data_IF_333380223755
#
_entry.id   IF_333380223755
#
_cell.length_a   1.000
_cell.length_b   1.000
_cell.length_c   1.000
_cell.angle_alpha   90.00
_cell.angle_beta   90.00
_cell.angle_gamma   90.00
#
_symmetry.space_group_name_H-M   'P 1'
#
loop_
_entity.id
_entity.type
_entity.pdbx_description
1 polymer ?
#
# COMPACT_ATOMS: atom_id res chain seq x y z
N UNK A 1 -46.38 13.64 -41.42
CA UNK A 1 -45.23 12.98 -41.59
C UNK A 1 -43.51 12.75 -40.72
N UNK A 2 -43.83 13.26 -39.56
CA UNK A 2 -42.58 13.72 -38.36
C UNK A 2 -42.16 12.56 -37.43
N UNK A 3 -43.11 11.65 -37.14
CA UNK A 3 -43.27 10.57 -36.20
C UNK A 3 -42.10 9.74 -36.27
N UNK A 4 -42.28 8.74 -37.45
CA UNK A 4 -41.32 8.09 -37.87
C UNK A 4 -39.83 8.16 -37.39
N UNK A 5 -39.31 9.75 -38.08
CA UNK A 5 -37.77 10.29 -37.74
C UNK A 5 -37.62 10.48 -36.79
N UNK A 6 -38.24 10.67 -35.97
CA UNK A 6 -38.11 11.24 -34.30
C UNK A 6 -38.04 9.39 -33.31
N UNK A 7 -38.42 8.81 -34.05
CA UNK A 7 -38.63 7.45 -33.19
C UNK A 7 -36.79 7.06 -33.75
N UNK A 8 -36.97 6.99 -34.96
CA UNK A 8 -35.63 6.29 -35.54
C UNK A 8 -34.48 7.32 -34.79
N UNK A 9 -34.25 8.18 -34.62
CA UNK A 9 -33.25 9.47 -33.81
C UNK A 9 -33.18 8.69 -32.55
N UNK A 10 -34.17 8.96 -31.88
CA UNK A 10 -34.42 8.44 -30.40
C UNK A 10 -33.78 6.50 -30.17
N UNK A 11 -33.93 5.86 -31.44
CA UNK A 11 -33.65 4.72 -30.96
C UNK A 11 -32.04 4.65 -31.30
N UNK A 12 -31.41 5.60 -32.21
CA UNK A 12 -29.65 5.61 -32.65
C UNK A 12 -29.30 6.10 -31.27
N UNK A 13 -29.70 7.38 -30.54
CA UNK A 13 -29.26 7.64 -29.32
C UNK A 13 -29.35 6.81 -28.53
N UNK A 14 -30.64 6.38 -28.04
CA UNK A 14 -30.52 4.78 -27.24
C UNK A 14 -29.32 3.90 -27.24
N UNK A 15 -29.36 3.30 -28.60
CA UNK A 15 -28.53 2.14 -29.14
C UNK A 15 -26.54 2.75 -29.08
N UNK A 16 -26.63 4.08 -29.20
CA UNK A 16 -24.98 4.76 -29.20
C UNK A 16 -24.70 5.01 -27.32
N UNK A 17 -25.66 5.19 -26.44
CA UNK A 17 -25.86 5.33 -25.36
C UNK A 17 -25.40 4.12 -24.33
N UNK A 18 -25.87 2.93 -24.96
CA UNK A 18 -26.00 1.22 -24.43
C UNK A 18 -24.56 1.05 -25.11
N UNK A 19 -24.03 1.37 -26.01
CA UNK A 19 -23.18 0.41 -26.99
C UNK A 19 -21.71 1.49 -25.87
N UNK A 20 -21.62 2.60 -25.50
CA UNK A 20 -20.87 3.30 -24.90
C UNK A 20 -20.03 3.09 -23.29
N UNK A 21 -21.73 2.86 -22.94
CA UNK A 21 -22.07 2.07 -21.79
C UNK A 21 -20.86 0.72 -21.79
N UNK A 22 -21.17 0.16 -22.69
CA UNK A 22 -20.78 -1.65 -22.63
C UNK A 22 -19.15 -1.06 -23.24
N UNK A 23 -18.76 -0.19 -23.91
CA UNK A 23 -17.03 -0.08 -24.41
C UNK A 23 -16.82 0.55 -22.58
N UNK A 24 -16.99 1.27 -22.19
CA UNK A 24 -16.90 1.61 -20.34
C UNK A 24 -16.46 0.87 -19.81
N UNK A 25 -17.53 0.07 -19.77
CA UNK A 25 -17.62 -1.47 -18.36
C UNK A 25 -16.05 -2.52 -19.05
N UNK A 26 -15.96 -2.69 -20.39
CA UNK A 26 -15.43 -3.40 -21.14
C UNK A 26 -13.48 -3.13 -20.54
N UNK A 27 -13.11 -1.57 -20.92
CA UNK A 27 -12.16 -1.13 -20.46
C UNK A 27 -11.72 -1.52 -19.01
N UNK A 28 -12.67 -1.22 -17.94
CA UNK A 28 -12.95 -1.08 -16.98
C UNK A 28 -12.04 -2.64 -16.30
N UNK A 29 -13.14 -3.47 -16.98
CA UNK A 29 -12.84 -4.83 -16.86
C UNK A 29 -11.28 -5.53 -17.21
N UNK A 30 -10.81 -5.01 -18.06
CA UNK A 30 -9.73 -5.16 -18.93
C UNK A 30 -8.29 -4.38 -18.04
N UNK A 31 -8.94 -3.13 -18.25
CA UNK A 31 -7.72 -2.45 -17.46
C UNK A 31 -7.27 -3.11 -16.15
N UNK A 32 -8.64 -3.15 -15.29
CA UNK A 32 -8.10 -3.66 -13.82
C UNK A 32 -7.78 -4.89 -13.80
N UNK A 33 -7.85 -6.28 -15.66
CA UNK A 33 -7.28 -7.53 -14.75
C UNK A 33 -5.64 -7.24 -15.04
N UNK A 34 -5.42 -6.03 -16.64
CA UNK A 34 -4.13 -5.93 -16.54
C UNK A 34 -3.08 -5.08 -15.45
N UNK A 35 -4.22 -4.31 -15.00
CA UNK A 35 -3.21 -3.15 -13.75
C UNK A 35 -2.83 -4.26 -12.39
N UNK A 36 -3.87 -4.92 -12.47
CA UNK A 36 -4.07 -6.05 -11.12
C UNK A 36 -2.57 -6.79 -11.31
N UNK A 37 -2.32 -7.28 -12.34
CA UNK A 37 -0.86 -8.33 -12.91
C UNK A 37 0.18 -7.79 -13.18
N UNK A 38 -0.08 -6.33 -13.21
CA UNK A 38 1.34 -5.44 -13.56
C UNK A 38 1.63 -4.70 -12.14
N UNK A 39 0.75 -4.67 -11.09
CA UNK A 39 1.16 -3.89 -9.67
C UNK A 39 1.42 -5.84 -8.75
N UNK A 40 1.18 -6.54 -8.85
CA UNK A 40 1.60 -7.83 -8.00
C UNK A 40 3.08 -8.22 -8.79
N UNK A 41 3.28 -8.18 -10.30
CA UNK A 41 4.53 -7.97 -10.42
C UNK A 41 5.29 -6.83 -10.21
N UNK A 42 5.32 -5.53 -9.82
CA UNK A 42 5.73 -4.60 -8.90
C UNK A 42 6.33 -4.94 -7.67
N UNK A 43 4.68 -5.31 -6.79
CA UNK A 43 5.39 -5.52 -5.82
C UNK A 43 6.02 -7.06 -5.06
N UNK A 44 5.99 -7.81 -6.22
CA UNK A 44 6.79 -9.08 -6.27
C UNK A 44 8.49 -8.66 -5.97
N UNK A 45 8.78 -7.87 -7.12
CA UNK A 45 10.47 -7.33 -7.74
C UNK A 45 11.09 -6.69 -6.14
N UNK A 46 9.77 -5.48 -5.42
CA UNK A 46 10.27 -4.66 -4.97
C UNK A 46 10.38 -5.55 -3.30
N UNK A 47 9.67 -6.68 -3.11
CA UNK A 47 9.76 -7.64 -2.17
C UNK A 47 11.27 -8.59 -1.90
N UNK A 48 11.77 -8.88 -2.75
CA UNK A 48 12.85 -9.47 -3.64
C UNK A 48 14.06 -7.99 -3.28
N UNK A 49 13.84 -7.22 -3.56
CA UNK A 49 14.58 -6.02 -3.60
C UNK A 49 14.89 -5.70 -1.90
N UNK A 50 13.69 -5.56 -0.82
CA UNK A 50 13.59 -5.14 -0.08
C UNK A 50 14.61 -6.12 0.90
N UNK A 51 13.52 -7.68 0.66
CA UNK A 51 14.70 -9.26 1.39
C UNK A 51 16.13 -9.23 1.21
N UNK A 52 16.30 -8.97 -0.04
CA UNK A 52 18.17 -8.62 0.04
C UNK A 52 18.92 -7.62 0.44
N UNK A 53 17.90 -6.44 0.60
CA UNK A 53 18.50 -5.46 1.30
C UNK A 53 18.50 -6.34 3.14
N UNK A 54 17.99 -6.43 3.68
CA UNK A 54 17.34 -7.25 4.94
C UNK A 54 18.67 -7.86 5.03
N UNK A 55 18.59 -8.65 4.11
CA UNK A 55 19.68 -10.06 4.22
C UNK A 55 21.27 -9.58 4.56
N UNK A 56 21.53 -8.91 3.14
CA UNK A 56 22.57 -8.22 3.05
C UNK A 56 23.34 -7.22 4.29
N UNK A 57 22.35 -6.26 4.80
CA UNK A 57 22.68 -5.72 5.81
C UNK A 57 22.36 -6.59 7.57
N UNK A 58 22.24 -7.57 7.12
CA UNK A 58 22.01 -8.75 8.44
C UNK A 58 23.52 -9.48 8.51
N UNK A 59 23.95 -9.97 7.23
CA UNK A 59 25.14 -9.89 7.05
C UNK A 59 26.23 -9.68 7.33
N UNK A 60 26.33 -8.12 7.02
CA UNK A 60 27.25 -7.20 7.13
C UNK A 60 27.29 -6.88 8.74
N UNK A 61 26.22 -6.86 9.78
CA UNK A 61 26.31 -6.97 11.00
C UNK A 61 27.01 -8.08 11.95
N UNK A 62 26.89 -9.21 11.23
CA UNK A 62 27.27 -10.38 11.81
C UNK A 62 28.80 -10.55 11.49
N UNK A 63 29.12 -10.34 9.90
CA UNK A 63 30.56 -10.04 10.13
C UNK A 63 31.26 -9.37 10.56
N UNK A 64 30.93 -7.80 10.75
CA UNK A 64 31.68 -6.81 12.14
C UNK A 64 31.46 -7.64 13.79
N UNK A 65 30.97 -8.41 13.94
CA UNK A 65 31.02 -9.15 15.12
C UNK A 65 32.26 -9.77 15.76
N UNK A 66 32.87 -10.24 14.82
CA UNK A 66 34.63 -10.44 14.73
C UNK A 66 35.51 -9.51 14.93
N UNK A 67 35.18 -8.21 14.79
CA UNK A 67 35.92 -7.50 15.22
C UNK A 67 35.26 -5.87 15.88
N UNK A 68 34.37 -6.27 16.72
CA UNK A 68 33.68 -5.57 17.58
C UNK A 68 34.18 -4.32 18.62
N UNK A 69 34.48 -3.18 18.36
CA UNK A 69 34.23 -2.34 19.45
C UNK A 69 33.28 -2.52 20.43
N UNK A 70 33.54 -1.99 22.00
CA UNK A 70 32.32 -1.68 22.39
C UNK A 70 31.45 -1.22 21.89
N UNK A 71 31.56 0.38 21.44
CA UNK A 71 30.15 1.19 20.56
C UNK A 71 29.35 -0.10 19.43
N UNK A 72 29.94 -0.73 19.28
CA UNK A 72 29.51 -1.73 17.92
C UNK A 72 28.94 -2.73 18.84
N UNK A 73 29.12 -3.47 19.82
CA UNK A 73 28.29 -4.22 20.31
C UNK A 73 26.86 -3.52 21.08
N UNK A 74 27.00 -2.18 21.85
CA UNK A 74 26.06 -1.49 21.75
C UNK A 74 24.66 -1.23 21.30
N UNK A 75 25.58 -1.01 19.71
CA UNK A 75 24.51 -1.03 18.38
C UNK A 75 23.51 -1.94 18.37
N UNK A 76 23.99 -2.92 18.97
CA UNK A 76 23.00 -4.61 18.87
C UNK A 76 21.60 -4.40 19.61
N UNK A 77 21.78 -3.47 20.25
CA UNK A 77 20.16 -3.36 21.21
C UNK A 77 19.21 -2.37 20.26
N UNK A 78 19.97 -1.54 19.21
CA UNK A 78 18.86 -0.82 18.86
C UNK A 78 18.29 -1.83 17.27
N UNK A 79 18.67 -3.23 17.50
CA UNK A 79 17.79 -4.05 16.43
C UNK A 79 16.75 -4.05 16.51
N UNK A 80 15.65 -3.83 15.36
CA UNK A 80 13.88 -4.23 15.65
C UNK A 80 13.71 -5.36 15.91
N UNK A 81 12.65 -5.26 17.69
CA UNK A 81 12.02 -6.99 17.51
C UNK A 81 11.16 -6.99 16.31
N UNK A 82 11.07 -8.71 16.61
CA UNK A 82 10.25 -9.33 15.11
C UNK A 82 9.06 -8.37 15.05
N UNK A 83 8.21 -8.30 15.83
CA UNK A 83 6.68 -7.30 15.51
C UNK A 83 7.20 -6.10 14.52
N UNK A 84 8.25 -5.33 15.14
CA UNK A 84 8.89 -4.10 14.67
C UNK A 84 9.32 -4.22 13.40
N UNK A 85 10.45 -5.39 13.17
CA UNK A 85 10.68 -5.65 12.07
C UNK A 85 9.96 -6.01 10.43
N UNK A 86 8.57 -7.13 11.19
CA UNK A 86 8.12 -7.19 9.90
C UNK A 86 7.13 -6.08 9.66
N UNK A 87 6.90 -4.79 10.39
CA UNK A 87 5.93 -3.87 10.46
C UNK A 87 6.89 -2.92 9.26
N UNK A 88 8.29 -2.92 9.56
CA UNK A 88 9.14 -1.85 9.18
C UNK A 88 9.63 -2.65 7.38
N UNK A 89 9.28 -4.11 7.61
CA UNK A 89 9.65 -4.87 6.27
C UNK A 89 8.41 -4.36 5.66
N UNK A 90 7.18 -4.23 6.18
CA UNK A 90 5.87 -4.53 5.17
C UNK A 90 6.07 -3.01 4.69
N UNK A 91 6.96 -2.22 5.27
CA UNK A 91 6.55 -0.54 4.77
C UNK A 91 7.44 -0.45 4.09
N UNK A 92 8.56 -0.74 3.36
CA UNK A 92 9.70 -0.46 3.43
C UNK A 92 9.41 -1.48 1.80
N UNK A 93 8.52 -2.50 1.87
CA UNK A 93 8.13 -3.04 0.37
C UNK A 93 6.59 -2.09 -0.44
N UNK A 94 6.21 -1.26 0.47
CA UNK A 94 4.73 -0.78 0.06
C UNK A 94 5.64 0.75 -0.51
N UNK A 95 6.60 1.40 0.50
CA UNK A 95 7.32 2.47 -0.46
C UNK A 95 8.23 2.58 -1.40
N UNK A 96 9.28 1.06 -1.87
CA UNK A 96 9.58 0.85 -2.89
C UNK A 96 8.91 0.69 -4.48
N UNK A 97 7.66 0.08 -4.12
CA UNK A 97 6.41 -0.34 -5.01
C UNK A 97 6.07 0.99 -5.31
N UNK A 98 5.44 2.11 -4.74
CA UNK A 98 4.85 3.00 -4.91
C UNK A 98 5.96 4.02 -5.90
N UNK A 99 6.83 3.92 -5.45
CA UNK A 99 8.13 5.01 -5.97
C UNK A 99 8.35 4.00 -7.10
N UNK A 100 8.42 2.69 -7.30
CA UNK A 100 8.86 2.09 -8.69
C UNK A 100 7.57 2.35 -9.50
N UNK A 101 6.40 2.27 -9.10
CA UNK A 101 5.19 2.62 -9.96
C UNK A 101 5.30 3.97 -10.25
N UNK A 102 5.51 4.99 -9.51
CA UNK A 102 5.89 6.35 -9.85
C UNK A 102 6.56 6.44 -11.21
N UNK A 103 7.49 6.25 -11.16
CA UNK A 103 9.04 6.00 -11.87
C UNK A 103 8.17 5.33 -13.09
N UNK A 104 7.47 4.88 -13.34
CA UNK A 104 7.22 3.92 -14.22
C UNK A 104 5.76 4.67 -15.16
N UNK A 105 4.94 5.34 -14.17
CA UNK A 105 3.97 6.15 -14.87
C UNK A 105 4.06 7.22 -15.13
N UNK A 106 5.68 8.07 -14.45
CA UNK A 106 6.26 9.98 -14.85
C UNK A 106 6.51 9.92 -15.80
N UNK A 107 5.69 9.42 -17.17
CA UNK A 107 5.39 10.74 -18.21
C UNK A 107 4.43 11.42 -18.58
N UNK A 108 3.85 12.32 -17.67
CA UNK A 108 2.95 12.98 -17.15
C UNK A 108 3.02 13.40 -15.64
N UNK A 109 3.13 15.27 -15.18
CA UNK A 109 2.97 15.40 -13.92
C UNK A 109 1.79 15.35 -12.55
N UNK A 110 0.69 14.68 -13.69
CA UNK A 110 -0.43 14.27 -12.87
C UNK A 110 -0.52 13.46 -12.53
N UNK A 111 0.01 12.36 -12.77
CA UNK A 111 -0.79 11.09 -12.31
C UNK A 111 -0.23 10.28 -11.18
N UNK A 112 -1.08 11.09 -9.87
CA UNK A 112 -1.22 10.54 -8.63
C UNK A 112 -1.58 9.01 -8.62
N UNK A 113 -1.06 8.09 -7.93
CA UNK A 113 -1.73 6.80 -7.80
C UNK A 113 -2.70 6.69 -7.58
N UNK A 114 -4.21 5.94 -8.41
CA UNK A 114 -5.48 6.19 -7.82
C UNK A 114 -5.82 5.36 -6.49
N UNK A 115 -6.66 5.84 -5.47
CA UNK A 115 -6.61 5.42 -3.88
C UNK A 115 -6.71 3.95 -3.98
N UNK A 116 -7.87 3.23 -4.99
CA UNK A 116 -7.96 1.63 -4.86
C UNK A 116 -6.72 1.06 -5.13
N UNK A 117 -5.34 1.56 -6.19
CA UNK A 117 -4.04 1.13 -6.82
C UNK A 117 -3.26 1.07 -5.39
N UNK A 118 -3.05 2.20 -4.31
CA UNK A 118 -2.35 2.36 -3.04
C UNK A 118 -3.28 1.15 -2.35
N UNK A 119 -4.29 1.15 -2.21
CA UNK A 119 -5.14 -0.32 -1.45
C UNK A 119 -4.77 -1.25 -1.82
N UNK A 120 -4.20 -1.79 -2.94
CA UNK A 120 -3.72 -3.14 -3.62
C UNK A 120 -2.63 -3.34 -3.38
N UNK A 121 -1.51 -1.87 -3.39
CA UNK A 121 0.14 -1.98 -3.34
C UNK A 121 -0.10 -2.33 -1.59
N UNK A 122 -0.89 -1.73 -0.53
CA UNK A 122 -0.55 -1.68 0.53
C UNK A 122 -1.09 -3.42 1.39
N UNK A 123 -1.78 -3.84 0.62
CA UNK A 123 -2.71 -5.22 1.16
C UNK A 123 -1.73 -6.24 0.65
N UNK A 124 -0.99 -6.40 -1.04
CA UNK A 124 -0.07 -6.79 -1.31
C UNK A 124 1.42 -7.04 -0.50
N UNK A 125 1.68 -6.06 -0.29
CA UNK A 125 2.79 -5.47 0.84
C UNK A 125 2.86 -6.29 2.09
N UNK A 126 1.77 -6.08 2.85
CA UNK A 126 0.86 -6.76 3.69
C UNK A 126 1.28 -4.81 4.93
N UNK A 127 1.03 -4.15 4.24
CA UNK A 127 1.73 -3.17 4.56
C UNK A 127 0.08 -2.35 5.25
N UNK A 128 -1.05 -2.80 4.72
CA UNK A 128 -2.64 -2.32 4.72
C UNK A 128 -2.79 -2.65 6.74
N UNK A 129 -2.38 -3.58 7.12
CA UNK A 129 -3.14 -3.86 8.96
C UNK A 129 -2.51 -3.18 9.62
N UNK A 130 -1.21 -2.44 9.43
CA UNK A 130 -0.09 -1.59 10.37
C UNK A 130 -0.68 -0.47 9.83
N UNK A 131 -1.08 0.73 8.98
CA UNK A 131 -1.78 2.11 8.83
C UNK A 131 -3.17 1.85 9.12
N UNK A 132 -4.04 1.22 9.79
CA UNK A 132 -5.23 0.97 10.51
C UNK A 132 -5.05 1.32 12.00
N UNK A 133 -5.85 2.72 12.11
CA UNK A 133 -5.39 2.86 13.86
C UNK A 133 -5.79 1.45 14.68
N UNK A 134 -5.16 1.22 15.44
CA UNK A 134 -5.11 0.51 16.84
C UNK A 134 -6.76 0.09 17.20
N UNK A 135 -7.31 -0.77 17.30
CA UNK A 135 -8.78 -0.88 18.68
C UNK A 135 -8.40 -0.20 19.73
N UNK A 136 -8.56 0.51 20.53
CA UNK A 136 -8.36 1.22 21.61
C UNK A 136 -9.44 0.29 22.98
N UNK A 137 -8.89 -0.34 24.05
CA UNK A 137 -9.92 -0.79 24.45
C UNK A 137 -10.90 0.17 25.42
N UNK A 138 -12.09 0.04 25.64
CA UNK A 138 -12.68 0.94 26.55
C UNK A 138 -12.72 0.36 27.85
N UNK A 139 -11.41 0.45 28.94
CA UNK A 139 -11.52 0.17 30.00
C UNK A 139 -10.92 1.52 31.34
N UNK A 140 -11.04 1.45 32.56
CA UNK A 140 -11.04 1.86 33.38
C UNK A 140 -9.42 2.27 33.36
N UNK A 141 -8.36 1.22 33.00
CA UNK A 141 -6.97 1.64 33.19
C UNK A 141 -6.35 2.47 31.87
N UNK A 142 -6.95 1.97 30.48
CA UNK A 142 -6.91 2.45 29.59
C UNK A 142 -7.39 4.31 29.00
N UNK A 143 -8.58 4.25 30.12
CA UNK A 143 -9.34 5.96 30.26
C UNK A 143 -8.31 6.72 31.03
N UNK A 144 -7.74 5.89 31.91
CA UNK A 144 -6.97 6.90 33.06
C UNK A 144 -5.45 6.98 32.79
N UNK A 145 -4.72 5.79 32.10
CA UNK A 145 -3.14 6.19 31.19
C UNK A 145 -2.99 6.19 29.81
N UNK A 146 -2.22 6.42 29.09
CA UNK A 146 -2.08 6.12 27.24
C UNK A 146 -1.25 4.83 27.79
N UNK A 147 -1.80 3.36 26.14
CA UNK A 147 -0.78 2.91 26.34
C UNK A 147 0.61 3.75 26.28
N UNK A 148 1.67 2.65 26.61
CA UNK A 148 3.64 2.66 26.30
C UNK A 148 3.79 2.97 24.84
N UNK A 149 3.22 2.67 23.83
CA UNK A 149 3.59 3.03 22.49
C UNK A 149 2.60 4.39 22.32
N UNK A 150 2.14 4.94 23.17
CA UNK A 150 1.28 6.15 22.76
C UNK A 150 0.03 5.86 21.66
N UNK A 151 -0.10 4.50 21.09
CA UNK A 151 -0.92 4.21 20.07
C UNK A 151 -2.50 4.81 20.69
N UNK A 152 -2.75 4.61 21.79
CA UNK A 152 -4.42 4.86 22.37
C UNK A 152 -4.30 5.97 23.11
N UNK A 153 -4.61 6.86 23.51
CA UNK A 153 -4.66 8.05 23.87
C UNK A 153 -5.89 8.63 25.03
N UNK A 154 -5.86 8.48 26.23
CA UNK A 154 -6.37 8.39 27.77
C UNK A 154 -7.35 9.94 27.30
N UNK A 155 -7.06 10.96 27.11
CA UNK A 155 -8.14 11.94 26.56
C UNK A 155 -8.89 11.77 25.71
N UNK A 156 -8.60 11.46 24.61
CA UNK A 156 -9.66 10.94 23.75
C UNK A 156 -10.19 9.59 23.22
N UNK A 157 -9.91 9.11 23.89
CA UNK A 157 -10.50 7.45 24.17
C UNK A 157 -10.30 6.56 22.59
N UNK A 158 -9.76 7.30 21.42
CA UNK A 158 -9.10 6.76 19.91
C UNK A 158 -7.76 6.62 20.22
N UNK A 159 -7.92 5.98 18.80
CA UNK A 159 -6.19 5.62 18.63
C UNK A 159 -5.48 6.79 17.57
N UNK A 160 -4.50 7.31 17.92
CA UNK A 160 -3.63 8.86 17.29
C UNK A 160 -3.14 8.15 16.07
#
# INVERSE_FOLDING_TARGET
>A
MKMPTALAVMLAVASTGIFFAFILTAKELLWGKTGKSHVTSIVEASRLMVDNAFYSTMKRNLKRREVASPAELLSFSKLPEPTSRAMSRAAEILETSIQTMKNKQSRHPTDVLSEELLNLIANLSGCLPHMLPPKCPDTCLANKYRHITGACNNRAQTAL
#
